data_IF_247623624646
#
_entry.id   IF_247623624646
#
_cell.length_a   1.000
_cell.length_b   1.000
_cell.length_c   1.000
_cell.angle_alpha   90.00
_cell.angle_beta   90.00
_cell.angle_gamma   90.00
#
_symmetry.space_group_name_H-M   'P 1'
#
loop_
_entity.id
_entity.type
_entity.pdbx_description
1 polymer ?
#
# COMPACT_ATOMS: atom_id res chain seq x y z
N UNK A 1 18.92 11.13 8.11
CA UNK A 1 17.06 11.70 8.19
C UNK A 1 16.54 10.62 7.45
N UNK A 2 16.07 9.66 7.62
CA UNK A 2 14.56 8.84 6.74
C UNK A 2 14.29 9.85 5.95
N UNK A 3 13.47 9.79 4.79
CA UNK A 3 12.97 10.60 4.32
C UNK A 3 11.42 10.05 4.69
N UNK A 4 10.59 10.21 5.14
CA UNK A 4 9.06 9.86 5.71
C UNK A 4 8.28 10.60 4.08
N UNK A 5 7.69 9.87 3.58
CA UNK A 5 6.55 9.90 2.55
C UNK A 5 5.28 9.91 3.44
N UNK A 6 4.20 11.23 3.13
CA UNK A 6 3.51 11.23 3.90
C UNK A 6 2.70 11.64 2.37
N UNK A 7 0.92 10.55 2.77
CA UNK A 7 0.30 11.36 1.07
C UNK A 7 -1.47 10.77 1.48
N UNK A 8 -1.90 10.84 0.98
CA UNK A 8 -3.67 10.42 1.25
C UNK A 8 -3.88 9.29 -0.31
N UNK A 9 -4.63 8.76 -0.08
CA UNK A 9 -4.77 7.46 -1.06
C UNK A 9 -6.64 7.84 -1.62
N UNK A 10 -6.78 7.29 -2.59
CA UNK A 10 -8.32 8.08 -3.56
C UNK A 10 -9.55 7.69 -1.79
N UNK A 11 -9.17 7.02 -1.71
CA UNK A 11 -10.29 6.41 -0.63
C UNK A 11 -10.31 6.63 0.54
N UNK A 12 -9.41 8.07 0.70
CA UNK A 12 -8.90 9.05 1.58
C UNK A 12 -8.11 8.31 2.62
N UNK A 13 -7.54 7.39 2.88
CA UNK A 13 -6.47 7.26 3.97
C UNK A 13 -5.57 7.71 3.82
N UNK A 14 -5.24 8.45 5.18
CA UNK A 14 -3.32 9.06 5.43
C UNK A 14 -2.70 8.47 5.96
N UNK A 15 -1.62 8.04 4.98
CA UNK A 15 -0.38 7.25 5.36
C UNK A 15 0.71 7.88 5.11
N UNK A 16 1.86 7.53 6.31
CA UNK A 16 3.05 7.84 6.46
C UNK A 16 4.05 7.00 6.53
N UNK A 17 4.67 6.53 5.60
CA UNK A 17 5.75 5.66 4.89
C UNK A 17 6.95 5.99 4.41
N UNK A 18 8.02 5.38 5.39
CA UNK A 18 9.68 5.47 5.08
C UNK A 18 10.09 5.07 3.45
N UNK A 19 10.37 6.17 2.37
CA UNK A 19 10.83 6.24 1.37
C UNK A 19 11.76 5.23 0.94
N UNK A 20 12.68 4.14 1.62
CA UNK A 20 12.92 2.82 1.44
C UNK A 20 12.32 2.15 1.24
N UNK A 21 10.76 2.37 2.09
CA UNK A 21 9.82 0.61 2.02
C UNK A 21 9.42 0.78 0.18
N UNK A 22 9.26 2.20 -0.37
CA UNK A 22 8.97 1.69 -1.99
C UNK A 22 10.50 1.25 -3.05
N UNK A 23 11.26 1.17 -2.35
CA UNK A 23 12.75 0.57 -2.85
C UNK A 23 12.64 -0.69 -2.77
N UNK A 24 12.02 -1.63 -1.43
CA UNK A 24 12.25 -2.81 -0.90
C UNK A 24 11.83 -3.90 -2.44
N UNK A 25 12.59 -4.69 -2.53
CA UNK A 25 12.85 -6.24 -3.71
C UNK A 25 11.58 -6.67 -2.95
N UNK A 26 11.25 -6.75 -1.78
CA UNK A 26 10.73 -7.85 -1.57
C UNK A 26 9.14 -7.10 -1.43
N UNK A 27 8.69 -5.91 -1.07
CA UNK A 27 7.72 -5.46 -1.91
C UNK A 27 7.41 -5.71 -3.31
N UNK A 28 8.41 -5.44 -4.06
CA UNK A 28 8.47 -5.73 -5.60
C UNK A 28 7.46 -7.23 -5.99
N UNK A 29 8.23 -7.87 -5.07
CA UNK A 29 7.75 -9.41 -5.19
C UNK A 29 6.08 -9.64 -5.10
N UNK A 30 6.12 -8.85 -3.51
CA UNK A 30 4.36 -9.19 -3.06
C UNK A 30 3.72 -8.83 -4.36
N UNK A 31 4.11 -7.56 -5.12
CA UNK A 31 3.20 -6.71 -5.67
C UNK A 31 3.09 -7.56 -7.08
N UNK A 32 4.01 -8.26 -7.64
CA UNK A 32 4.41 -9.07 -8.91
C UNK A 32 3.64 -10.28 -8.81
N UNK A 33 3.66 -10.98 -7.33
CA UNK A 33 2.46 -12.17 -7.04
C UNK A 33 1.32 -11.66 -7.07
N UNK A 34 0.67 -10.81 -6.25
CA UNK A 34 -0.76 -9.79 -6.34
C UNK A 34 -1.13 -9.36 -7.62
N UNK A 35 -0.57 -9.51 -8.65
CA UNK A 35 -1.13 -8.89 -10.08
C UNK A 35 -1.09 -9.97 -11.02
N UNK A 36 -0.16 -11.59 -10.56
CA UNK A 36 -1.00 -12.61 -10.69
C UNK A 36 -1.69 -13.32 -10.48
N UNK A 37 -2.72 -12.84 -8.94
CA UNK A 37 -3.87 -13.35 -8.81
C UNK A 37 -3.24 -13.83 -7.14
N UNK A 38 -2.10 -13.88 -6.73
CA UNK A 38 -2.17 -14.03 -5.72
C UNK A 38 -2.53 -13.10 -4.49
N UNK A 39 -3.99 -13.33 -4.03
CA UNK A 39 -4.62 -12.42 -2.89
C UNK A 39 -3.94 -12.39 -1.22
N UNK A 40 -3.05 -13.52 -1.36
CA UNK A 40 -2.26 -13.45 0.06
C UNK A 40 -1.30 -12.79 0.02
N UNK A 41 -0.43 -12.53 -1.29
CA UNK A 41 0.44 -11.85 -1.15
C UNK A 41 -0.13 -10.11 -1.00
N UNK A 42 -1.12 -9.64 -0.66
CA UNK A 42 -1.91 -8.47 -0.62
C UNK A 42 -1.62 -7.87 0.74
N UNK A 43 -2.11 -8.67 2.14
CA UNK A 43 -1.65 -8.82 3.55
C UNK A 43 -0.30 -8.22 3.62
N UNK A 44 0.78 -9.40 3.01
CA UNK A 44 2.11 -9.27 3.21
C UNK A 44 2.46 -8.31 2.78
N UNK A 45 2.04 -8.04 1.30
CA UNK A 45 2.75 -6.00 0.54
C UNK A 45 2.10 -5.34 1.64
N UNK A 46 0.94 -5.24 1.87
CA UNK A 46 0.71 -4.06 2.76
C UNK A 46 1.25 -4.06 4.16
N UNK A 47 1.72 -5.13 4.83
CA UNK A 47 2.58 -4.93 6.07
C UNK A 47 4.25 -4.25 5.32
N UNK A 48 4.41 -4.77 4.38
CA UNK A 48 5.73 -4.43 3.94
C UNK A 48 5.69 -2.96 3.26
N UNK A 49 4.57 -2.05 2.56
CA UNK A 49 4.25 -0.63 2.42
C UNK A 49 4.38 0.05 4.12
N UNK A 50 3.51 -0.42 4.76
CA UNK A 50 2.96 0.64 5.69
C UNK A 50 2.96 0.24 7.23
N UNK A 51 3.55 -0.90 7.09
CA UNK A 51 3.80 -1.42 8.25
C UNK A 51 2.79 -2.58 8.94
N UNK A 52 2.94 -3.23 9.69
CA UNK A 52 1.69 -4.11 10.52
C UNK A 52 0.63 -3.13 11.16
N UNK A 53 1.05 -2.15 11.88
CA UNK A 53 -0.26 -1.08 12.66
C UNK A 53 -1.03 -0.59 11.11
N UNK A 54 -0.29 0.06 10.31
CA UNK A 54 -0.70 1.46 9.59
C UNK A 54 -1.20 0.04 8.60
N UNK A 55 -0.76 -1.07 8.30
CA UNK A 55 -1.46 -2.29 7.17
C UNK A 55 -3.46 -2.49 7.75
N UNK A 56 -2.85 -2.54 9.55
CA UNK A 56 -4.51 -2.86 9.74
C UNK A 56 -5.44 -2.12 9.88
N UNK A 57 -4.88 -1.00 10.05
CA UNK A 57 -5.74 0.41 9.59
C UNK A 57 -6.09 0.94 8.55
N UNK A 58 -5.38 0.28 7.58
CA UNK A 58 -5.88 0.62 5.87
C UNK A 58 -6.83 -0.62 5.77
N UNK A 59 -6.92 -1.47 6.25
CA UNK A 59 -7.85 -2.62 6.02
C UNK A 59 -8.82 -2.52 6.62
N UNK A 60 -8.93 -1.65 7.83
CA UNK A 60 -10.08 -1.21 8.79
C UNK A 60 -10.89 0.02 7.58
N UNK A 61 -9.87 0.52 7.25
CA UNK A 61 -10.40 2.11 6.61
C UNK A 61 -11.31 1.59 5.48
N UNK A 62 -10.94 0.68 4.90
CA UNK A 62 -11.57 -0.03 3.56
C UNK A 62 -12.85 -1.28 3.79
N UNK A 63 -12.83 -1.73 4.72
CA UNK A 63 -14.04 -2.04 5.40
C UNK A 63 -15.38 -1.50 5.44
N UNK A 64 -16.08 -1.70 4.79
CA UNK A 64 -17.70 -0.91 4.98
C UNK A 64 -18.50 -1.14 6.02
N UNK A 65 -17.78 -2.49 6.85
CA UNK A 65 -18.41 -3.19 8.25
C UNK A 65 -18.88 -4.33 8.75
N UNK A 66 -19.07 -4.80 7.25
CA UNK A 66 -19.56 -6.43 7.00
C UNK A 66 -18.91 -7.50 7.23
N UNK A 67 -17.51 -7.39 7.03
CA UNK A 67 -16.35 -7.84 6.86
C UNK A 67 -15.66 -7.97 5.07
N UNK A 68 -16.09 -6.89 5.10
CA UNK A 68 -16.32 -6.41 3.04
C UNK A 68 -15.66 -5.53 2.66
N UNK A 69 -14.28 -5.79 2.16
CA UNK A 69 -13.72 -5.01 1.55
C UNK A 69 -13.39 -4.88 0.12
N UNK A 70 -13.65 -3.98 -0.66
CA UNK A 70 -13.78 -3.88 -2.02
C UNK A 70 -12.48 -3.75 -2.79
N UNK A 71 -11.76 -4.76 -3.27
CA UNK A 71 -10.51 -5.24 -3.48
C UNK A 71 -10.06 -3.97 -4.69
N UNK A 72 -11.17 -3.96 -5.74
CA UNK A 72 -11.01 -2.64 -6.63
C UNK A 72 -10.29 -1.56 -6.12
N UNK A 73 -11.12 -1.08 -4.89
CA UNK A 73 -10.38 -0.12 -4.30
C UNK A 73 -9.58 -0.08 -3.63
N UNK A 74 -9.09 -1.54 -2.76
CA UNK A 74 -7.95 -2.05 -2.11
C UNK A 74 -6.55 -1.80 -2.95
N UNK A 75 -6.93 -2.23 -4.40
CA UNK A 75 -6.21 -2.77 -5.35
C UNK A 75 -5.65 -0.78 -5.95
N UNK A 76 -6.83 0.25 -5.98
CA UNK A 76 -6.64 1.22 -6.61
C UNK A 76 -5.80 2.35 -6.21
N UNK A 77 -6.15 2.42 -4.41
CA UNK A 77 -5.19 3.01 -3.42
C UNK A 77 -3.94 2.26 -3.54
N UNK A 78 -3.82 1.14 -3.44
CA UNK A 78 -2.11 0.61 -3.19
C UNK A 78 -1.48 1.51 -4.33
N UNK A 79 -2.24 0.78 -5.48
CA UNK A 79 -1.43 1.47 -7.15
C UNK A 79 -1.28 3.09 -6.88
N UNK A 80 -2.47 4.47 -6.70
CA UNK A 80 -1.84 5.42 -6.51
C UNK A 80 -1.03 5.69 -5.79
N UNK A 81 -0.76 5.08 -3.97
CA UNK A 81 0.75 4.99 -3.29
C UNK A 81 1.55 5.08 -4.17
N UNK A 82 1.30 3.66 -5.55
CA UNK A 82 3.02 4.15 -6.33
C UNK A 82 3.39 4.84 -7.05
N UNK A 83 2.05 5.57 -7.71
CA UNK A 83 1.75 6.66 -8.79
C UNK A 83 2.49 7.62 -7.76
N UNK A 84 1.72 7.93 -6.94
CA UNK A 84 1.78 9.37 -6.40
C UNK A 84 3.81 9.21 -5.98
N UNK A 85 4.19 8.14 -6.02
CA UNK A 85 5.88 7.69 -5.25
C UNK A 85 6.71 7.49 -6.32
N UNK A 86 6.18 7.57 -7.44
CA UNK A 86 6.46 7.30 -9.18
C UNK A 86 7.80 8.53 -9.19
N UNK A 87 7.32 9.76 -8.86
CA UNK A 87 7.78 10.97 -9.61
C UNK A 87 9.01 11.10 -8.41
N UNK A 88 9.02 10.78 -7.38
CA UNK A 88 10.04 10.49 -6.69
C UNK A 88 11.47 10.04 -6.66
N UNK A 89 11.56 9.36 -8.45
CA UNK A 89 12.60 9.01 -9.01
C UNK A 89 13.23 10.01 -9.74
N UNK A 90 12.99 10.91 -10.22
CA UNK A 90 13.20 12.29 -10.52
C UNK A 90 13.69 12.88 -9.92
N UNK A 91 14.11 13.40 -8.76
CA UNK A 91 15.15 14.45 -7.84
C UNK A 91 15.95 13.33 -7.17
#
# INVERSE_FOLDING_TARGET
MEAILKGKTESGFEYKIPKKRLRNFYLMREASKMEKGDFEAAEKLLNLLFGKKQAEEFLSHLDDGDDFIDTEVLFADIKSIFESNKDLKKS
#
